data_IF_307092269471
#
_entry.id   IF_307092269471
#
_cell.length_a   1.000
_cell.length_b   1.000
_cell.length_c   1.000
_cell.angle_alpha   90.00
_cell.angle_beta   90.00
_cell.angle_gamma   90.00
#
_symmetry.space_group_name_H-M   'P 1'
#
loop_
_entity.id
_entity.type
_entity.pdbx_description
1 polymer ?
2 non-polymer ?
3 water ?
#
# COMPACT_ATOMS: atom_id res chain seq x y z
N UNK A 1 -3.56 -29.36 -0.29
CA UNK A 1 -4.21 -28.07 -0.33
C UNK A 1 -3.25 -26.91 -0.56
N UNK A 2 -3.44 -26.22 -1.68
CA UNK A 2 -2.66 -25.04 -2.03
C UNK A 2 -3.61 -23.90 -2.33
N UNK A 3 -3.32 -22.72 -1.78
CA UNK A 3 -4.06 -21.51 -2.10
C UNK A 3 -3.06 -20.42 -2.47
N UNK A 4 -3.55 -19.43 -3.22
CA UNK A 4 -2.76 -18.28 -3.60
C UNK A 4 -3.08 -17.11 -2.69
N UNK A 5 -2.06 -16.30 -2.39
CA UNK A 5 -2.22 -15.11 -1.56
C UNK A 5 -1.29 -14.02 -2.08
N UNK A 6 -1.76 -12.78 -2.00
CA UNK A 6 -1.01 -11.63 -2.50
C UNK A 6 -0.05 -11.15 -1.42
N UNK A 7 1.20 -10.91 -1.79
CA UNK A 7 2.21 -10.43 -0.85
C UNK A 7 2.22 -8.91 -0.88
N UNK A 8 1.98 -8.29 0.28
CA UNK A 8 2.01 -6.84 0.42
C UNK A 8 2.89 -6.51 1.62
N UNK A 9 4.09 -6.00 1.36
CA UNK A 9 4.97 -5.54 2.42
C UNK A 9 4.51 -4.17 2.91
N UNK A 10 4.55 -3.99 4.23
CA UNK A 10 3.98 -2.81 4.87
C UNK A 10 4.87 -2.35 6.01
N UNK A 11 4.93 -1.03 6.22
CA UNK A 11 5.71 -0.44 7.29
C UNK A 11 4.81 0.36 8.23
N UNK A 12 5.15 0.32 9.52
CA UNK A 12 4.35 1.00 10.54
C UNK A 12 4.80 2.45 10.65
N UNK A 13 3.85 3.38 10.53
CA UNK A 13 4.17 4.80 10.60
C UNK A 13 3.95 5.33 12.01
N UNK A 14 4.11 6.64 12.17
CA UNK A 14 4.05 7.25 13.50
C UNK A 14 2.65 7.22 14.09
N UNK A 15 1.61 7.09 13.26
CA UNK A 15 0.24 6.99 13.74
C UNK A 15 -0.20 5.55 13.97
N UNK A 16 0.74 4.61 13.97
CA UNK A 16 0.45 3.19 14.19
C UNK A 16 -0.45 2.62 13.10
N UNK A 17 -0.27 3.12 11.88
CA UNK A 17 -0.97 2.61 10.70
C UNK A 17 0.04 1.91 9.80
N UNK A 18 -0.29 0.69 9.38
CA UNK A 18 0.55 -0.05 8.45
C UNK A 18 0.36 0.51 7.04
N UNK A 19 1.42 1.09 6.49
CA UNK A 19 1.45 1.69 5.16
C UNK A 19 2.08 0.73 4.17
N UNK A 20 1.52 0.60 2.97
CA UNK A 20 2.07 -0.32 1.99
C UNK A 20 3.17 0.31 1.14
N UNK A 21 4.14 -0.52 0.78
CA UNK A 21 5.09 -0.14 -0.25
C UNK A 21 4.42 -0.27 -1.63
N UNK A 22 5.13 0.17 -2.66
CA UNK A 22 4.60 -0.02 -4.00
C UNK A 22 4.84 -1.45 -4.47
N UNK A 23 4.16 -1.82 -5.55
CA UNK A 23 4.28 -3.18 -6.07
C UNK A 23 5.67 -3.45 -6.64
N UNK A 24 6.32 -2.42 -7.20
CA UNK A 24 7.69 -2.60 -7.67
C UNK A 24 8.63 -2.92 -6.52
N UNK A 25 8.49 -2.20 -5.41
CA UNK A 25 9.34 -2.44 -4.25
C UNK A 25 9.08 -3.84 -3.68
N UNK A 26 7.81 -4.25 -3.63
CA UNK A 26 7.48 -5.54 -3.03
C UNK A 26 8.04 -6.71 -3.83
N UNK A 27 8.11 -6.59 -5.16
CA UNK A 27 8.74 -7.64 -5.95
C UNK A 27 10.22 -7.75 -5.65
N UNK A 28 10.89 -6.60 -5.47
CA UNK A 28 12.32 -6.61 -5.18
C UNK A 28 12.60 -7.24 -3.82
N UNK A 29 11.74 -6.97 -2.83
CA UNK A 29 11.94 -7.53 -1.50
C UNK A 29 11.82 -9.05 -1.53
N UNK A 30 10.77 -9.56 -2.19
CA UNK A 30 10.55 -11.00 -2.25
C UNK A 30 11.70 -11.72 -2.95
N UNK A 31 12.32 -11.07 -3.94
CA UNK A 31 13.46 -11.68 -4.62
C UNK A 31 14.69 -11.75 -3.71
N UNK A 32 14.86 -10.76 -2.83
CA UNK A 32 15.93 -10.84 -1.83
C UNK A 32 15.60 -11.90 -0.79
N UNK A 33 14.32 -12.00 -0.41
CA UNK A 33 13.92 -12.97 0.61
C UNK A 33 14.11 -14.40 0.11
N UNK A 34 13.88 -14.63 -1.19
CA UNK A 34 14.08 -15.96 -1.76
C UNK A 34 15.53 -16.40 -1.69
N UNK A 35 16.47 -15.46 -1.76
CA UNK A 35 17.89 -15.78 -1.79
C UNK A 35 18.54 -15.76 -0.42
N UNK A 36 18.03 -14.96 0.52
CA UNK A 36 18.65 -14.83 1.83
C UNK A 36 17.61 -14.28 2.79
N UNK A 37 17.23 -15.09 3.79
CA UNK A 37 16.25 -14.66 4.77
C UNK A 37 16.76 -13.53 5.66
N UNK A 38 18.07 -13.33 5.73
CA UNK A 38 18.67 -12.32 6.59
C UNK A 38 19.36 -11.22 5.79
N UNK A 39 18.97 -11.01 4.53
CA UNK A 39 19.60 -10.03 3.69
C UNK A 39 19.04 -8.63 3.88
N UNK A 40 19.63 -7.69 3.15
CA UNK A 40 19.22 -6.29 3.17
C UNK A 40 18.72 -5.90 1.78
N UNK A 41 17.53 -5.31 1.72
CA UNK A 41 16.95 -4.86 0.46
C UNK A 41 17.40 -3.42 0.25
N UNK A 42 18.23 -3.20 -0.77
CA UNK A 42 18.75 -1.87 -1.08
C UNK A 42 17.83 -1.25 -2.12
N UNK A 43 16.88 -0.44 -1.66
CA UNK A 43 15.89 0.13 -2.57
C UNK A 43 16.47 1.17 -3.51
N UNK A 44 17.69 1.66 -3.25
CA UNK A 44 18.35 2.55 -4.19
C UNK A 44 18.66 1.91 -5.52
N UNK A 45 18.74 0.57 -5.57
CA UNK A 45 18.91 -0.12 -6.84
C UNK A 45 17.68 0.00 -7.73
N UNK A 46 16.51 0.26 -7.14
CA UNK A 46 15.26 0.32 -7.90
C UNK A 46 15.02 1.71 -8.48
N UNK A 47 15.14 2.74 -7.65
CA UNK A 47 14.90 4.10 -8.11
C UNK A 47 15.70 5.07 -7.25
N UNK A 48 16.01 6.23 -7.83
CA UNK A 48 16.85 7.21 -7.15
C UNK A 48 16.16 7.83 -5.95
N UNK A 49 14.82 7.88 -5.95
CA UNK A 49 14.10 8.42 -4.81
C UNK A 49 14.13 7.50 -3.60
N UNK A 50 14.47 6.22 -3.79
CA UNK A 50 14.52 5.25 -2.71
C UNK A 50 15.92 5.03 -2.17
N UNK A 51 16.89 5.87 -2.58
CA UNK A 51 18.27 5.70 -2.13
C UNK A 51 18.41 5.62 -0.61
N UNK A 52 17.78 6.49 0.18
CA UNK A 52 17.97 6.40 1.64
C UNK A 52 17.24 5.24 2.30
N UNK A 53 16.48 4.43 1.57
CA UNK A 53 15.69 3.36 2.16
C UNK A 53 16.44 2.04 2.10
N UNK A 54 16.57 1.38 3.25
CA UNK A 54 17.10 0.03 3.34
C UNK A 54 16.18 -0.78 4.24
N UNK A 55 15.76 -1.95 3.77
CA UNK A 55 14.91 -2.86 4.52
C UNK A 55 15.76 -4.04 4.96
N UNK A 56 15.93 -4.19 6.28
CA UNK A 56 16.76 -5.23 6.86
C UNK A 56 15.88 -6.41 7.23
N UNK A 57 16.01 -7.51 6.48
CA UNK A 57 15.24 -8.71 6.79
C UNK A 57 15.74 -9.40 8.06
N UNK A 58 16.97 -9.12 8.49
CA UNK A 58 17.49 -9.76 9.70
C UNK A 58 16.69 -9.34 10.93
N UNK A 59 16.29 -8.07 11.01
CA UNK A 59 15.51 -7.57 12.13
C UNK A 59 14.11 -7.13 11.73
N UNK A 60 13.76 -7.22 10.44
CA UNK A 60 12.45 -6.82 9.93
C UNK A 60 12.12 -5.37 10.30
N UNK A 61 13.02 -4.47 9.88
CA UNK A 61 12.87 -3.04 10.13
C UNK A 61 13.32 -2.26 8.90
N UNK A 62 12.68 -1.11 8.69
CA UNK A 62 13.08 -0.19 7.64
C UNK A 62 14.06 0.84 8.20
N UNK A 63 15.14 1.08 7.47
CA UNK A 63 16.15 2.06 7.85
C UNK A 63 16.16 3.18 6.82
N UNK A 64 15.98 4.42 7.27
CA UNK A 64 16.08 5.59 6.42
C UNK A 64 17.30 6.40 6.81
N UNK A 65 18.23 6.56 5.87
CA UNK A 65 19.43 7.35 6.11
C UNK A 65 19.16 8.85 6.11
N UNK A 66 18.06 9.29 5.49
CA UNK A 66 17.78 10.72 5.41
C UNK A 66 17.06 11.25 6.64
N UNK A 67 16.42 10.39 7.42
CA UNK A 67 15.76 10.80 8.66
C UNK A 67 16.32 10.13 9.90
N UNK A 68 16.91 8.95 9.77
CA UNK A 68 17.42 8.21 10.91
C UNK A 68 16.43 7.27 11.56
N UNK A 69 15.23 7.12 10.99
CA UNK A 69 14.19 6.33 11.63
C UNK A 69 14.42 4.84 11.44
N UNK A 70 13.95 4.07 12.41
CA UNK A 70 13.89 2.61 12.36
C UNK A 70 12.44 2.23 12.61
N UNK A 71 11.77 1.70 11.59
CA UNK A 71 10.35 1.42 11.67
C UNK A 71 10.09 -0.04 11.30
N UNK A 72 9.28 -0.76 12.08
CA UNK A 72 9.02 -2.17 11.77
C UNK A 72 8.35 -2.34 10.41
N UNK A 73 8.61 -3.49 9.79
CA UNK A 73 7.97 -3.88 8.54
C UNK A 73 7.33 -5.24 8.73
N UNK A 74 6.40 -5.58 7.83
CA UNK A 74 5.73 -6.87 7.90
C UNK A 74 5.42 -7.35 6.49
N UNK A 75 5.33 -8.67 6.35
CA UNK A 75 5.02 -9.34 5.09
C UNK A 75 3.57 -9.81 5.18
N UNK A 76 2.65 -8.94 4.79
CA UNK A 76 1.22 -9.20 4.93
C UNK A 76 0.65 -9.82 3.66
N UNK A 77 -0.57 -10.33 3.78
CA UNK A 77 -1.18 -11.09 2.70
C UNK A 77 -2.65 -10.72 2.55
N UNK A 78 -3.09 -10.64 1.30
CA UNK A 78 -4.46 -10.29 0.94
C UNK A 78 -4.97 -11.30 -0.10
N UNK A 79 -6.23 -11.15 -0.49
CA UNK A 79 -6.88 -12.12 -1.36
C UNK A 79 -6.56 -11.83 -2.82
N UNK A 80 -6.30 -12.86 -3.63
CA UNK A 80 -5.94 -12.63 -5.04
C UNK A 80 -7.00 -11.90 -5.84
N UNK A 81 -8.27 -12.00 -5.46
CA UNK A 81 -9.31 -11.31 -6.20
C UNK A 81 -9.44 -9.83 -5.82
N UNK A 82 -8.65 -9.35 -4.87
CA UNK A 82 -8.70 -7.95 -4.49
C UNK A 82 -7.77 -7.12 -5.38
N UNK A 83 -7.89 -5.80 -5.25
CA UNK A 83 -7.14 -4.87 -6.10
C UNK A 83 -5.64 -5.15 -6.17
N UNK A 84 -4.92 -5.44 -5.08
CA UNK A 84 -3.47 -5.70 -5.23
C UNK A 84 -3.15 -6.91 -6.09
N UNK A 85 -4.05 -7.89 -6.16
CA UNK A 85 -3.83 -9.05 -7.00
C UNK A 85 -3.81 -8.74 -8.49
N UNK A 86 -4.45 -7.66 -8.90
CA UNK A 86 -4.48 -7.22 -10.30
C UNK A 86 -3.47 -6.12 -10.59
N UNK A 87 -3.26 -5.21 -9.65
CA UNK A 87 -2.44 -4.03 -9.88
C UNK A 87 -3.20 -2.72 -9.75
N UNK A 88 -4.49 -2.77 -9.42
CA UNK A 88 -5.28 -1.55 -9.28
C UNK A 88 -4.89 -0.83 -8.00
N UNK A 89 -4.62 0.47 -8.11
CA UNK A 89 -4.22 1.29 -6.98
C UNK A 89 -5.06 2.56 -6.98
N UNK A 90 -5.61 2.91 -5.82
CA UNK A 90 -6.30 4.17 -5.62
C UNK A 90 -5.41 5.10 -4.80
N UNK A 91 -5.25 6.34 -5.28
CA UNK A 91 -4.33 7.28 -4.68
C UNK A 91 -5.01 8.62 -4.45
N UNK A 92 -4.58 9.32 -3.40
CA UNK A 92 -5.03 10.67 -3.09
C UNK A 92 -3.85 11.63 -3.12
N UNK A 93 -4.13 12.87 -3.49
CA UNK A 93 -3.10 13.88 -3.75
C UNK A 93 -2.89 14.72 -2.50
N UNK A 94 -1.68 14.68 -1.94
CA UNK A 94 -1.43 15.41 -0.71
C UNK A 94 -1.17 16.89 -1.00
N UNK A 95 -0.84 17.64 0.05
CA UNK A 95 -0.65 19.08 -0.08
C UNK A 95 0.52 19.41 -1.00
N UNK A 96 1.57 18.59 -0.97
CA UNK A 96 2.72 18.83 -1.82
C UNK A 96 2.53 18.47 -3.28
N UNK A 97 1.33 18.06 -3.68
CA UNK A 97 1.09 17.64 -5.04
C UNK A 97 1.51 16.21 -5.35
N UNK A 98 1.91 15.45 -4.34
CA UNK A 98 2.32 14.06 -4.53
C UNK A 98 1.15 13.13 -4.29
N UNK A 99 1.08 12.07 -5.09
CA UNK A 99 0.00 11.10 -4.99
C UNK A 99 0.38 9.98 -4.03
N UNK A 100 -0.52 9.70 -3.08
CA UNK A 100 -0.27 8.78 -1.99
C UNK A 100 -1.33 7.70 -2.00
N UNK A 101 -0.91 6.44 -1.90
CA UNK A 101 -1.86 5.34 -1.90
C UNK A 101 -2.54 5.22 -0.54
N UNK A 102 -3.83 4.90 -0.56
CA UNK A 102 -4.55 4.62 0.67
C UNK A 102 -3.99 3.37 1.34
N UNK A 103 -4.32 3.19 2.62
CA UNK A 103 -4.07 1.91 3.27
C UNK A 103 -4.71 0.79 2.46
N UNK A 104 -4.09 -0.39 2.49
CA UNK A 104 -4.49 -1.44 1.57
C UNK A 104 -5.94 -1.87 1.80
N UNK A 105 -6.37 -1.96 3.07
CA UNK A 105 -7.75 -2.33 3.36
C UNK A 105 -8.72 -1.30 2.80
N UNK A 106 -8.34 -0.02 2.83
CA UNK A 106 -9.20 1.02 2.28
C UNK A 106 -9.13 1.03 0.76
N UNK A 107 -7.96 0.76 0.19
CA UNK A 107 -7.84 0.67 -1.26
C UNK A 107 -8.73 -0.43 -1.82
N UNK A 108 -8.76 -1.59 -1.17
CA UNK A 108 -9.61 -2.68 -1.63
C UNK A 108 -11.08 -2.34 -1.45
N UNK A 109 -11.42 -1.59 -0.40
CA UNK A 109 -12.82 -1.21 -0.19
C UNK A 109 -13.27 -0.21 -1.25
N UNK A 110 -12.40 0.73 -1.62
CA UNK A 110 -12.74 1.72 -2.64
C UNK A 110 -12.96 1.04 -3.98
N UNK A 111 -12.13 0.05 -4.32
CA UNK A 111 -12.28 -0.65 -5.59
C UNK A 111 -13.53 -1.52 -5.61
N UNK A 112 -13.86 -2.14 -4.48
CA UNK A 112 -15.09 -2.94 -4.41
C UNK A 112 -16.32 -2.07 -4.61
N UNK A 113 -16.34 -0.89 -4.00
CA UNK A 113 -17.49 0.00 -4.16
C UNK A 113 -17.57 0.54 -5.58
N UNK A 114 -16.43 0.79 -6.22
CA UNK A 114 -16.44 1.38 -7.56
C UNK A 114 -17.05 0.43 -8.58
N UNK A 115 -16.68 -0.85 -8.53
CA UNK A 115 -17.20 -1.82 -9.49
C UNK A 115 -18.61 -2.29 -9.16
N UNK A 116 -19.05 -2.12 -7.91
CA UNK A 116 -20.46 -2.27 -7.58
C UNK A 116 -21.29 -1.08 -8.03
N UNK A 117 -20.69 -0.15 -8.77
CA UNK A 117 -21.39 1.02 -9.32
C UNK A 117 -21.97 1.90 -8.22
N UNK A 118 -21.30 1.95 -7.07
CA UNK A 118 -21.68 2.87 -6.01
C UNK A 118 -21.21 4.27 -6.36
N UNK A 119 -22.10 5.27 -6.39
CA UNK A 119 -21.62 6.65 -6.61
C UNK A 119 -20.66 7.14 -5.54
N UNK A 120 -20.86 6.79 -4.27
CA UNK A 120 -19.94 7.23 -3.24
C UNK A 120 -19.79 6.16 -2.16
N UNK A 121 -18.75 6.33 -1.35
CA UNK A 121 -18.39 5.39 -0.29
C UNK A 121 -18.01 6.18 0.96
N UNK A 122 -18.60 5.80 2.09
CA UNK A 122 -18.34 6.43 3.38
C UNK A 122 -17.43 5.51 4.18
N UNK A 123 -16.28 6.04 4.62
CA UNK A 123 -15.27 5.26 5.31
C UNK A 123 -15.35 5.38 6.82
N UNK A 124 -16.41 6.00 7.35
CA UNK A 124 -16.48 6.28 8.78
C UNK A 124 -16.42 5.00 9.61
N UNK A 125 -17.06 3.94 9.13
CA UNK A 125 -17.05 2.68 9.87
C UNK A 125 -15.65 2.08 9.97
N UNK A 126 -14.74 2.47 9.08
CA UNK A 126 -13.38 1.95 9.07
C UNK A 126 -12.37 2.89 9.71
N UNK A 127 -12.83 3.92 10.43
CA UNK A 127 -11.98 4.84 11.14
C UNK A 127 -11.74 6.16 10.44
N UNK A 128 -11.76 6.17 9.11
CA UNK A 128 -11.54 7.39 8.34
C UNK A 128 -12.84 8.17 8.21
N UNK A 129 -12.85 9.41 8.69
CA UNK A 129 -14.04 10.26 8.58
C UNK A 129 -14.05 11.00 7.23
N UNK A 130 -14.15 10.21 6.16
CA UNK A 130 -14.06 10.73 4.81
C UNK A 130 -15.12 10.09 3.92
N UNK A 131 -15.49 10.81 2.86
CA UNK A 131 -16.43 10.33 1.85
C UNK A 131 -15.74 10.34 0.49
N UNK A 132 -15.86 9.24 -0.24
CA UNK A 132 -15.22 9.08 -1.53
C UNK A 132 -16.27 9.30 -2.61
N UNK A 133 -16.12 10.39 -3.37
CA UNK A 133 -17.04 10.72 -4.45
C UNK A 133 -16.41 10.33 -5.78
N UNK A 134 -16.94 9.29 -6.41
CA UNK A 134 -16.40 8.83 -7.69
C UNK A 134 -16.81 9.72 -8.86
N UNK A 135 -17.93 10.44 -8.73
CA UNK A 135 -18.39 11.27 -9.84
C UNK A 135 -17.46 12.46 -10.07
N UNK A 136 -17.02 13.10 -8.99
CA UNK A 136 -16.05 14.18 -9.08
C UNK A 136 -14.62 13.72 -8.80
N UNK A 137 -14.43 12.42 -8.59
CA UNK A 137 -13.13 11.83 -8.24
C UNK A 137 -12.45 12.63 -7.13
N UNK A 138 -13.10 12.65 -5.97
CA UNK A 138 -12.62 13.45 -4.85
C UNK A 138 -12.92 12.75 -3.54
N UNK A 139 -12.19 13.16 -2.51
CA UNK A 139 -12.36 12.70 -1.14
C UNK A 139 -12.70 13.90 -0.28
N UNK A 140 -13.72 13.78 0.57
CA UNK A 140 -14.22 14.90 1.35
C UNK A 140 -14.12 14.59 2.84
N UNK A 141 -13.55 15.53 3.60
CA UNK A 141 -13.56 15.43 5.05
C UNK A 141 -14.97 15.68 5.57
N UNK A 142 -15.49 14.74 6.37
CA UNK A 142 -16.87 14.84 6.83
C UNK A 142 -17.09 16.05 7.74
N UNK A 143 -16.06 16.47 8.47
CA UNK A 143 -16.23 17.56 9.43
C UNK A 143 -16.01 18.93 8.80
N UNK A 144 -15.01 19.06 7.93
CA UNK A 144 -14.66 20.35 7.35
C UNK A 144 -15.27 20.60 5.98
N UNK A 145 -15.74 19.55 5.30
CA UNK A 145 -16.27 19.60 3.94
C UNK A 145 -15.21 19.95 2.91
N UNK A 146 -13.93 19.97 3.29
CA UNK A 146 -12.86 20.21 2.34
C UNK A 146 -12.52 18.94 1.58
N UNK A 147 -12.01 19.10 0.36
CA UNK A 147 -11.82 17.97 -0.54
C UNK A 147 -10.39 17.90 -1.07
N UNK A 148 -9.97 16.66 -1.35
CA UNK A 148 -8.75 16.36 -2.09
C UNK A 148 -9.10 15.55 -3.33
N UNK A 149 -8.22 15.60 -4.32
CA UNK A 149 -8.42 14.81 -5.53
C UNK A 149 -7.92 13.39 -5.33
N UNK A 150 -8.56 12.45 -6.01
CA UNK A 150 -8.10 11.06 -6.03
C UNK A 150 -8.17 10.52 -7.45
N UNK A 151 -7.42 9.44 -7.68
CA UNK A 151 -7.34 8.85 -9.01
C UNK A 151 -7.16 7.34 -8.88
N UNK A 152 -7.44 6.64 -9.97
CA UNK A 152 -7.26 5.20 -10.06
C UNK A 152 -6.27 4.91 -11.19
N UNK A 153 -5.31 4.04 -10.92
CA UNK A 153 -4.34 3.62 -11.93
C UNK A 153 -4.23 2.10 -11.93
N UNK A 154 -3.82 1.56 -13.08
CA UNK A 154 -3.46 0.15 -13.19
C UNK A 154 -1.93 0.09 -13.14
N UNK A 155 -1.41 -0.04 -11.92
CA UNK A 155 0.03 -0.16 -11.70
C UNK A 155 0.47 -1.61 -11.90
N UNK A 156 1.46 -2.04 -11.13
CA UNK A 156 1.88 -3.43 -11.11
C UNK A 156 1.08 -4.20 -10.07
N UNK A 157 0.80 -5.47 -10.37
CA UNK A 157 0.24 -6.34 -9.35
C UNK A 157 1.32 -6.72 -8.35
N UNK A 158 0.93 -6.81 -7.08
CA UNK A 158 1.85 -7.26 -6.06
C UNK A 158 2.15 -8.75 -6.26
N UNK A 159 3.28 -9.23 -5.75
CA UNK A 159 3.63 -10.65 -5.95
C UNK A 159 2.59 -11.58 -5.34
N UNK A 160 2.48 -12.77 -5.93
CA UNK A 160 1.60 -13.83 -5.45
C UNK A 160 2.41 -15.09 -5.18
N UNK A 161 2.11 -15.75 -4.06
CA UNK A 161 2.82 -16.96 -3.66
C UNK A 161 1.79 -17.98 -3.17
N UNK A 162 2.29 -19.08 -2.60
CA UNK A 162 1.47 -20.24 -2.27
C UNK A 162 1.48 -20.45 -0.76
N UNK A 163 0.30 -20.62 -0.17
CA UNK A 163 0.17 -21.07 1.20
C UNK A 163 -0.33 -22.50 1.26
N UNK A 164 0.43 -23.38 1.89
CA UNK A 164 0.13 -24.81 1.88
C UNK A 164 -0.81 -25.16 3.03
N UNK A 165 -1.84 -25.95 2.72
CA UNK A 165 -2.81 -26.44 3.70
C UNK A 165 -3.47 -25.29 4.45
X LIG B 1 -9.13 19.50 6.59
X LIG B 1 -9.31 19.04 8.02
X LIG B 1 -8.64 20.92 6.43
X LIG B 1 -10.25 19.09 5.66
X LIG B 1 -7.87 17.14 5.52
X LIG B 1 -9.13 16.44 5.96
X LIG B 1 -7.51 17.24 4.05
X LIG B 1 -7.85 18.65 6.09
X LIG B 1 -6.65 16.53 6.38
X LIG B 1 -5.39 17.19 6.33
X LIG B 1 -4.32 16.23 6.83
X LIG B 1 -4.77 14.87 6.79
X LIG B 1 -3.09 16.33 5.95
X LIG B 1 -1.90 16.27 6.75
X LIG B 1 -3.15 15.09 5.08
X LIG B 1 -1.82 14.63 4.84
X LIG B 1 -3.97 14.10 5.89
X LIG B 1 -4.79 13.22 5.02
X LIG B 1 -5.77 13.64 4.22
X LIG B 1 -6.32 12.61 3.54
X LIG B 1 -5.68 11.51 3.92
X LIG B 1 -5.73 10.06 3.62
X LIG B 1 -6.60 9.52 2.74
X LIG B 1 -4.88 9.23 4.23
X LIG B 1 -3.99 9.71 5.12
X LIG B 1 -3.87 10.99 5.46
X LIG B 1 -4.67 11.92 4.90
#
# INVERSE_FOLDING_TARGET
GNVARVVVWEWLNEHSRWRPYTATVCHHIENVLKEDARGSVVLGQVDAQLVPYIIDLQSMHQFRQDTGTMRPVRRNFYDPSSAPGKGIVWEWENDGGAWTAYDMDICITIQNAYEKQHPWLDLSSLGFCYLIYFNSMSQMNRQTRRRRRLRRRLDLAYPLTVGSI
ADP PB O1B O2B O3B PA O1A O2A O3A O5' C5' C4' O4' C3' O3' C2' O2' C1' N9 C8 N7 C5 C6 N6 N1 C2 N3 C4
#
